data_IF_330278604004
#
_entry.id   IF_330278604004
#
_cell.length_a   1.000
_cell.length_b   1.000
_cell.length_c   1.000
_cell.angle_alpha   90.00
_cell.angle_beta   90.00
_cell.angle_gamma   90.00
#
_symmetry.space_group_name_H-M   'P 1'
#
loop_
_entity.id
_entity.type
_entity.pdbx_description
1 polymer ?
#
# COMPACT_ATOMS: atom_id res chain seq x y z
N UNK A 1 36.06 31.81 8.12
CA UNK A 1 36.19 30.41 7.48
C UNK A 1 34.60 29.70 8.01
N UNK A 2 34.09 29.61 6.88
CA UNK A 2 32.44 29.33 6.97
C UNK A 2 32.22 28.30 6.54
N UNK A 3 30.67 27.71 7.32
CA UNK A 3 30.14 26.25 7.00
C UNK A 3 30.38 24.84 6.42
N UNK A 4 29.42 23.85 7.09
CA UNK A 4 28.74 24.08 6.53
C UNK A 4 27.01 23.25 7.62
N UNK A 5 25.95 24.62 7.34
CA UNK A 5 24.47 24.26 7.92
C UNK A 5 24.39 22.89 7.59
N UNK A 6 24.54 22.03 8.41
CA UNK A 6 23.98 20.24 8.03
C UNK A 6 22.35 20.56 8.39
N UNK A 7 21.46 20.57 7.08
CA UNK A 7 19.91 20.65 7.30
C UNK A 7 19.74 18.88 7.86
N UNK A 8 19.25 19.04 9.48
CA UNK A 8 19.06 18.41 10.24
C UNK A 8 17.58 17.47 9.37
N UNK A 9 17.53 16.52 8.72
CA UNK A 9 16.79 15.66 8.34
C UNK A 9 16.39 14.88 9.57
N UNK A 10 15.37 15.55 10.39
CA UNK A 10 14.83 14.55 11.42
C UNK A 10 13.66 14.04 10.83
N UNK A 11 14.18 12.70 9.86
CA UNK A 11 13.52 12.02 9.57
C UNK A 11 13.33 10.94 11.38
N UNK A 12 11.93 11.26 11.28
CA UNK A 12 11.67 10.17 12.92
C UNK A 12 12.00 9.09 12.08
N UNK A 13 12.66 7.98 12.79
CA UNK A 13 13.04 6.82 12.27
C UNK A 13 11.73 6.22 12.93
N UNK A 14 10.59 6.12 12.91
CA UNK A 14 9.31 5.28 13.00
C UNK A 14 9.35 4.49 11.86
N UNK A 15 10.26 3.57 11.93
CA UNK A 15 10.13 2.06 11.10
C UNK A 15 8.64 2.22 9.69
N UNK A 16 9.38 2.44 8.51
CA UNK A 16 8.20 2.88 7.89
C UNK A 16 7.22 1.47 7.94
N UNK A 17 5.90 1.63 8.00
CA UNK A 17 5.00 1.22 8.10
C UNK A 17 5.23 0.02 7.49
N UNK A 18 5.43 0.60 5.63
CA UNK A 18 5.43 0.00 4.31
C UNK A 18 6.44 -1.67 4.42
N UNK A 19 7.31 -1.55 5.69
CA UNK A 19 8.39 -2.70 5.56
C UNK A 19 7.69 -4.19 6.32
N UNK A 20 6.06 -3.49 7.52
CA UNK A 20 5.52 -4.26 7.50
C UNK A 20 4.36 -5.06 6.69
N UNK A 21 4.41 -4.54 5.52
CA UNK A 21 3.42 -4.78 4.69
C UNK A 21 3.39 -5.84 4.31
N UNK A 22 2.63 -7.05 4.23
CA UNK A 22 2.66 -8.46 4.11
C UNK A 22 2.88 -8.43 2.57
N UNK A 23 2.18 -7.89 1.89
CA UNK A 23 2.66 -7.76 0.21
C UNK A 23 3.60 -7.65 -0.29
N UNK A 24 4.84 -6.83 0.71
CA UNK A 24 5.88 -6.11 0.31
C UNK A 24 6.68 -7.61 -0.03
N UNK A 25 7.14 -7.55 -1.85
CA UNK A 25 8.13 -8.72 -2.46
C UNK A 25 7.13 -9.09 -3.78
N UNK A 26 5.89 -9.20 -3.50
CA UNK A 26 4.97 -9.34 -4.18
C UNK A 26 5.11 -8.57 -5.62
N UNK A 27 5.14 -9.34 -6.50
CA UNK A 27 5.18 -8.99 -8.20
C UNK A 27 4.24 -7.45 -8.13
N UNK A 28 5.33 -6.06 -8.30
CA UNK A 28 3.42 -5.10 -8.98
C UNK A 28 2.45 -5.38 -9.81
N UNK A 29 2.96 -6.38 -10.69
CA UNK A 29 1.38 -6.66 -12.07
C UNK A 29 0.73 -7.31 -10.89
N UNK A 30 0.79 -8.04 -9.59
CA UNK A 30 0.07 -8.67 -8.75
C UNK A 30 -0.79 -8.03 -8.00
N UNK A 31 0.07 -6.79 -7.35
CA UNK A 31 -0.69 -5.68 -6.72
C UNK A 31 -1.58 -4.39 -6.82
N UNK A 32 -1.18 -4.65 -8.34
CA UNK A 32 -2.28 -3.55 -9.23
C UNK A 32 -2.82 -4.24 -10.15
N UNK A 33 -2.97 -5.59 -9.97
CA UNK A 33 -3.98 -6.13 -10.71
C UNK A 33 -4.87 -6.13 -10.42
N UNK A 34 -6.44 -5.50 -11.51
CA UNK A 34 -7.40 -5.08 -11.84
C UNK A 34 -8.51 -6.24 -11.90
N UNK A 35 -8.04 -7.50 -11.81
CA UNK A 35 -8.20 -8.73 -12.21
C UNK A 35 -8.39 -9.52 -10.66
N UNK A 36 -9.73 -10.26 -10.18
CA UNK A 36 -9.14 -11.30 -9.01
C UNK A 36 -8.44 -12.01 -9.24
N UNK A 37 -8.34 -12.35 -10.12
CA UNK A 37 -7.72 -13.70 -10.31
C UNK A 37 -5.88 -13.36 -10.44
N UNK A 38 -5.25 -12.49 -10.97
CA UNK A 38 -4.31 -12.23 -10.92
C UNK A 38 -3.98 -11.61 -9.45
N UNK A 39 -5.03 -10.84 -9.00
CA UNK A 39 -4.95 -9.89 -7.79
C UNK A 39 -5.13 -11.09 -6.63
N UNK A 40 -5.18 -12.52 -6.49
CA UNK A 40 -5.34 -13.47 -5.63
C UNK A 40 -4.39 -13.63 -4.84
N UNK A 41 -2.71 -13.31 -5.17
CA UNK A 41 -1.97 -13.43 -4.16
C UNK A 41 -1.83 -12.02 -2.99
N UNK A 42 -2.13 -11.21 -4.11
CA UNK A 42 -2.08 -9.95 -3.30
C UNK A 42 -3.39 -9.77 -2.17
N UNK A 43 -4.51 -10.39 -2.14
CA UNK A 43 -5.53 -10.26 -1.51
C UNK A 43 -5.50 -11.30 -0.43
N UNK A 44 -4.88 -12.55 -0.74
CA UNK A 44 -4.41 -13.81 0.35
C UNK A 44 -3.42 -12.96 1.50
N UNK A 45 -2.32 -11.97 0.93
CA UNK A 45 -1.47 -11.78 2.19
C UNK A 45 -2.14 -10.55 2.44
N UNK A 46 -2.87 -9.26 1.80
CA UNK A 46 -3.29 -8.35 2.20
C UNK A 46 -4.81 -8.90 3.45
N UNK A 47 -5.29 -9.97 3.18
CA UNK A 47 -6.48 -10.31 4.43
C UNK A 47 -5.57 -10.54 5.94
N UNK A 48 -4.31 -10.65 5.75
CA UNK A 48 -3.59 -10.79 7.69
C UNK A 48 -2.52 -10.07 7.71
N UNK A 49 -2.74 -8.38 6.81
CA UNK A 49 -1.71 -7.91 6.72
C UNK A 49 -1.55 -6.71 7.86
N UNK A 50 -0.99 -6.44 8.88
CA UNK A 50 -0.83 -5.95 10.22
C UNK A 50 -0.86 -4.10 10.08
N UNK A 51 -0.95 -3.90 8.56
CA UNK A 51 -0.71 -2.13 8.24
C UNK A 51 -1.72 -1.76 7.27
N UNK A 52 -2.71 -2.56 7.58
CA UNK A 52 -4.08 -1.89 6.24
C UNK A 52 -4.54 -0.81 6.93
N UNK A 53 -4.21 -0.24 7.58
CA UNK A 53 -5.28 1.05 8.28
C UNK A 53 -4.25 2.41 7.61
N UNK A 54 -2.90 1.73 7.73
CA UNK A 54 -1.83 2.50 7.53
C UNK A 54 -1.60 2.57 5.56
N UNK A 55 -1.94 1.52 5.34
CA UNK A 55 -2.05 1.54 3.85
C UNK A 55 -3.50 1.88 3.27
N UNK A 56 -4.34 2.16 3.87
CA UNK A 56 -5.76 2.87 3.21
C UNK A 56 -5.59 4.31 3.43
N UNK A 57 -5.06 4.38 4.68
CA UNK A 57 -4.99 5.98 4.81
C UNK A 57 -3.69 6.73 3.61
N UNK A 58 -2.81 6.35 3.22
CA UNK A 58 -2.03 6.74 2.55
C UNK A 58 -2.02 6.49 1.52
N UNK A 59 -2.81 6.02 0.67
CA UNK A 59 -3.43 5.22 -1.02
C UNK A 59 -4.77 5.92 -1.40
N UNK A 60 -5.44 6.17 -0.24
CA UNK A 60 -6.75 7.06 -0.39
C UNK A 60 -7.89 6.78 -1.46
N UNK A 61 -7.65 5.29 -1.48
CA UNK A 61 -8.33 4.67 -2.71
C UNK A 61 -9.34 5.51 -3.39
N UNK A 62 -10.97 5.92 -2.73
CA UNK A 62 -11.69 6.32 -3.06
C UNK A 62 -11.45 7.89 -3.56
N UNK A 63 -10.14 8.51 -3.51
CA UNK A 63 -9.76 10.11 -3.65
C UNK A 63 -8.87 9.65 -4.71
N UNK A 64 -8.25 8.63 -4.69
CA UNK A 64 -6.87 8.46 -6.05
C UNK A 64 -7.28 7.53 -6.60
N UNK A 65 -8.42 7.15 -6.69
CA UNK A 65 -9.16 6.52 -8.17
C UNK A 65 -8.46 4.99 -8.43
N UNK A 66 -7.86 4.53 -7.09
CA UNK A 66 -6.64 3.36 -7.12
C UNK A 66 -7.51 1.86 -7.51
N UNK A 67 -6.63 1.34 -8.76
CA UNK A 67 -6.61 0.14 -9.12
C UNK A 67 -5.52 -0.75 -8.97
N UNK A 68 -6.60 -2.25 -8.21
CA UNK A 68 -5.63 -2.88 -7.54
C UNK A 68 -6.07 -3.05 -6.03
N UNK A 69 -4.67 -3.86 -5.83
CA UNK A 69 -5.51 -4.16 -4.11
C UNK A 69 -4.16 -3.55 -3.14
N UNK A 70 -5.69 -3.20 -2.01
CA UNK A 70 -5.36 -1.96 -1.46
C UNK A 70 -5.85 -2.51 0.01
N UNK A 71 -5.32 -2.23 1.45
CA UNK A 71 -6.53 -2.98 2.65
C UNK A 71 -7.07 -4.18 2.85
N UNK A 72 -6.43 -5.07 1.88
CA UNK A 72 -7.55 -6.14 2.21
C UNK A 72 -8.40 -6.45 1.11
N UNK A 73 -8.60 -5.36 0.15
CA UNK A 73 -9.54 -4.79 -0.72
C UNK A 73 -8.95 -4.81 -2.01
N UNK A 74 -9.49 -5.64 -3.20
CA UNK A 74 -9.70 -5.30 -4.66
C UNK A 74 -10.41 -4.21 -5.15
N UNK A 75 -9.82 -3.05 -5.42
CA UNK A 75 -10.27 -1.22 -5.54
C UNK A 75 -9.85 -1.17 -7.26
N UNK A 76 -11.30 -1.31 -7.99
CA UNK A 76 -11.19 -0.64 -8.97
C UNK A 76 -11.78 1.12 -9.12
N UNK A 77 -11.19 1.53 -9.92
CA UNK A 77 -11.61 3.20 -9.91
C UNK A 77 -12.04 3.68 -8.62
N UNK A 78 -11.51 3.28 -7.98
CA UNK A 78 -11.44 4.00 -5.73
C UNK A 78 -12.77 3.41 -5.59
N UNK A 79 -13.45 2.31 -6.39
CA UNK A 79 -14.31 1.61 -5.60
C UNK A 79 -13.78 0.28 -5.14
N UNK A 80 -14.27 -0.42 -3.88
CA UNK A 80 -13.73 -2.14 -3.56
C UNK A 80 -15.32 -2.81 -4.82
N UNK A 81 -14.02 -3.76 -5.28
CA UNK A 81 -15.07 -4.53 -6.09
C UNK A 81 -15.26 -6.20 -4.92
N UNK A 82 -16.59 -6.00 -4.52
CA UNK A 82 -17.07 -7.19 -3.89
C UNK A 82 -17.72 -8.25 -4.89
N UNK A 83 -16.32 -9.45 -5.25
CA UNK A 83 -17.46 -10.36 -5.74
C UNK A 83 -18.00 -11.24 -4.65
N UNK A 84 -19.20 -11.21 -4.83
CA UNK A 84 -19.87 -12.89 -4.21
C UNK A 84 -19.26 -13.82 -4.85
#
# INVERSE_FOLDING_TARGET
MEQPTGFAFERDHAADWREFAACAGLPSRTVFATRRTEAAPALARCGHCPVRSQCLAAVQPDQSWFDGVCGGRLWRNGRTVTTG
#
